data_IF_805898897397
#
_entry.id   IF_805898897397
#
_cell.length_a   1.000
_cell.length_b   1.000
_cell.length_c   1.000
_cell.angle_alpha   90.00
_cell.angle_beta   90.00
_cell.angle_gamma   90.00
#
_symmetry.space_group_name_H-M   'P 1'
#
loop_
_entity.id
_entity.type
_entity.pdbx_description
1 polymer ?
#
# COMPACT_ATOMS: atom_id res chain seq x y z
N UNK A 1 9.92 -1.23 9.92
CA UNK A 1 9.34 -1.12 8.96
C UNK A 1 10.50 0.05 7.96
N UNK A 2 10.84 -0.96 6.88
CA UNK A 2 12.33 -0.39 6.41
C UNK A 2 11.66 1.16 5.17
N UNK A 3 12.34 2.12 5.07
CA UNK A 3 12.65 3.23 4.02
C UNK A 3 13.73 2.66 2.95
N UNK A 4 13.36 2.49 1.75
CA UNK A 4 14.54 1.85 0.81
C UNK A 4 14.47 3.14 -0.33
N UNK A 5 15.79 3.65 0.21
CA UNK A 5 15.85 4.96 -1.46
C UNK A 5 17.24 3.92 -2.16
N UNK A 6 16.29 4.00 -3.17
CA UNK A 6 17.07 3.55 -4.78
C UNK A 6 16.55 4.04 -6.42
N UNK A 7 17.92 4.72 -6.80
CA UNK A 7 18.29 5.16 -7.97
C UNK A 7 17.83 3.83 -9.36
N UNK A 8 16.87 4.14 -10.05
CA UNK A 8 16.64 3.32 -10.91
C UNK A 8 17.62 3.51 -12.55
N UNK A 9 18.13 2.55 -12.16
CA UNK A 9 19.59 2.41 -13.31
C UNK A 9 18.88 2.16 -14.81
N UNK A 10 17.67 1.14 -14.82
CA UNK A 10 16.69 0.90 -16.19
C UNK A 10 15.43 0.59 -15.42
N UNK A 11 14.54 0.72 -16.32
CA UNK A 11 13.23 0.45 -15.98
C UNK A 11 12.56 -0.62 -17.07
N UNK A 12 12.61 -1.58 -16.97
CA UNK A 12 11.66 -2.16 -18.55
C UNK A 12 10.13 -3.38 -17.67
N UNK A 13 9.77 -3.36 -18.80
CA UNK A 13 8.33 -4.40 -18.68
C UNK A 13 7.16 -3.75 -17.67
N UNK A 14 6.87 -1.90 -18.20
CA UNK A 14 5.99 -1.99 -17.84
C UNK A 14 4.25 -2.56 -18.09
N UNK A 15 4.02 -2.99 -17.16
CA UNK A 15 2.27 -3.91 -17.39
C UNK A 15 1.52 -3.12 -16.53
N UNK A 16 0.55 -2.95 -17.07
CA UNK A 16 -0.66 -2.19 -16.41
C UNK A 16 -1.23 -3.84 -16.05
N UNK A 17 -1.37 -3.68 -14.37
CA UNK A 17 -2.12 -5.04 -14.21
C UNK A 17 -3.23 -4.64 -12.84
N UNK A 18 -4.20 -5.68 -12.90
CA UNK A 18 -4.93 -5.24 -11.44
C UNK A 18 -4.63 -6.06 -10.85
N UNK A 19 -4.20 -5.89 -9.44
CA UNK A 19 -4.18 -7.23 -8.29
C UNK A 19 -4.92 -6.61 -7.37
N UNK A 20 -6.13 -8.05 -6.89
CA UNK A 20 -7.02 -7.66 -5.79
C UNK A 20 -8.13 -6.27 -6.02
N UNK A 21 -8.43 -6.28 -7.20
CA UNK A 21 -8.81 -5.07 -7.64
C UNK A 21 -8.43 -3.89 -7.84
N UNK A 22 -7.55 -3.79 -7.60
CA UNK A 22 -6.65 -2.65 -7.58
C UNK A 22 -5.24 -2.30 -8.94
N UNK A 23 -5.56 -1.29 -9.79
CA UNK A 23 -5.14 -0.81 -10.55
C UNK A 23 -3.73 -0.70 -10.04
N UNK A 24 -2.52 -1.64 -10.26
CA UNK A 24 -1.42 -1.97 -10.35
C UNK A 24 -0.28 -1.67 -11.24
N UNK A 25 0.97 -0.90 -11.32
CA UNK A 25 1.80 -0.97 -12.31
C UNK A 25 2.93 -2.17 -12.25
N UNK A 26 3.47 -3.06 -13.05
CA UNK A 26 3.77 -4.44 -12.74
C UNK A 26 5.23 -3.35 -13.63
N UNK A 27 6.23 -3.82 -13.05
CA UNK A 27 7.57 -2.95 -14.02
C UNK A 27 8.83 -3.93 -12.78
N UNK A 28 9.22 -3.97 -14.08
CA UNK A 28 10.35 -4.64 -13.36
C UNK A 28 11.80 -3.27 -13.74
N UNK A 29 12.60 -3.07 -12.41
CA UNK A 29 13.89 -2.26 -12.50
C UNK A 29 14.93 -3.01 -12.09
N UNK A 30 16.37 -2.27 -12.56
CA UNK A 30 17.82 -2.36 -12.20
C UNK A 30 18.15 -1.26 -11.35
N UNK A 31 18.81 -1.26 -10.14
CA UNK A 31 19.26 -0.48 -9.35
C UNK A 31 20.60 -1.25 -8.74
N UNK A 32 21.50 -0.40 -8.56
CA UNK A 32 22.62 -1.15 -8.11
C UNK A 32 23.51 -2.56 -8.37
N UNK A 33 23.36 -3.00 -10.25
CA UNK A 33 23.43 -4.21 -9.78
C UNK A 33 21.99 -5.21 -10.04
N UNK A 34 21.40 -4.77 -9.29
CA UNK A 34 20.05 -6.09 -8.61
C UNK A 34 18.99 -5.14 -9.57
N UNK A 35 18.19 -6.81 -10.28
CA UNK A 35 17.20 -6.48 -11.02
C UNK A 35 16.38 -6.88 -9.95
N UNK A 36 15.15 -6.15 -10.11
CA UNK A 36 13.90 -6.97 -8.94
C UNK A 36 12.99 -6.96 -9.95
N UNK A 37 12.07 -8.33 -10.26
CA UNK A 37 11.10 -8.46 -10.84
C UNK A 37 9.79 -8.57 -10.57
N UNK A 38 9.00 -7.91 -11.31
CA UNK A 38 7.56 -7.53 -11.12
C UNK A 38 7.32 -7.15 -9.92
N UNK A 39 7.76 -5.86 -9.58
CA UNK A 39 7.33 -5.05 -8.35
C UNK A 39 6.01 -4.34 -9.06
N UNK A 40 5.36 -4.50 -8.15
CA UNK A 40 3.60 -4.12 -8.08
C UNK A 40 3.54 -2.20 -7.53
N UNK A 41 3.61 -1.28 -8.36
CA UNK A 41 3.70 -0.22 -8.20
C UNK A 41 2.35 0.11 -7.86
N UNK A 42 1.74 0.64 -6.61
CA UNK A 42 0.53 1.11 -6.46
C UNK A 42 -0.17 1.79 -7.29
N UNK A 43 -1.12 2.03 -8.17
CA UNK A 43 -1.67 2.62 -9.04
C UNK A 43 -1.22 3.22 -10.85
N UNK A 44 -0.63 3.98 -11.32
CA UNK A 44 -0.31 4.60 -13.27
C UNK A 44 0.97 5.18 -12.55
N UNK A 45 1.94 5.22 -11.32
CA UNK A 45 2.51 6.56 -12.02
C UNK A 45 3.71 6.24 -12.69
N UNK A 46 4.04 7.40 -13.34
CA UNK A 46 5.30 7.91 -14.01
C UNK A 46 7.06 6.94 -14.29
N UNK A 47 7.37 5.98 -14.52
CA UNK A 47 8.58 5.21 -13.98
C UNK A 47 9.30 5.48 -14.95
N UNK A 48 10.36 6.57 -14.89
CA UNK A 48 11.77 6.63 -15.66
C UNK A 48 12.73 5.84 -14.94
N UNK A 49 13.83 5.95 -16.26
CA UNK A 49 14.86 5.32 -15.59
C UNK A 49 15.41 6.82 -15.77
N UNK A 50 16.58 6.63 -14.21
CA UNK A 50 16.82 7.47 -13.93
C UNK A 50 16.40 8.47 -12.71
N UNK A 51 15.49 7.80 -12.37
CA UNK A 51 14.52 8.19 -11.54
C UNK A 51 15.28 8.13 -10.31
N UNK A 52 15.09 8.85 -8.96
CA UNK A 52 15.42 8.35 -7.78
C UNK A 52 14.41 8.46 -6.65
N UNK A 53 13.66 6.98 -6.15
CA UNK A 53 12.79 6.96 -5.18
C UNK A 53 13.12 6.76 -3.82
N UNK A 54 12.53 7.16 -2.45
CA UNK A 54 12.50 6.34 -1.31
C UNK A 54 11.20 5.43 -1.23
N UNK A 55 11.10 4.05 -1.06
CA UNK A 55 10.20 3.27 -1.06
C UNK A 55 9.83 2.50 0.44
N UNK A 56 8.88 2.56 0.68
CA UNK A 56 8.38 2.04 1.95
C UNK A 56 7.65 0.73 1.79
N UNK A 57 9.06 -0.41 2.43
CA UNK A 57 8.64 -1.72 2.24
C UNK A 57 7.85 -2.12 3.26
N UNK A 58 6.91 -2.92 3.43
CA UNK A 58 6.97 -3.91 4.76
C UNK A 58 7.96 -4.85 5.45
N UNK A 59 8.75 -5.33 4.40
CA UNK A 59 9.85 -6.24 4.46
C UNK A 59 11.20 -5.72 3.96
N UNK A 60 12.34 -5.75 4.41
CA UNK A 60 13.42 -4.97 4.26
C UNK A 60 13.64 -5.78 2.82
N UNK A 61 14.33 -5.33 2.01
CA UNK A 61 14.39 -5.76 0.50
C UNK A 61 13.96 -7.10 0.06
N UNK A 62 12.80 -6.49 0.53
CA UNK A 62 11.34 -7.63 -0.43
C UNK A 62 10.26 -6.64 -0.58
N UNK A 63 10.39 -5.72 -2.32
CA UNK A 63 9.74 -5.78 -2.93
C UNK A 63 8.42 -5.53 -3.42
N UNK A 64 8.83 -6.82 -3.44
CA UNK A 64 7.37 -7.57 -3.75
C UNK A 64 5.75 -6.71 -2.45
N UNK A 65 6.45 -6.36 -1.20
CA UNK A 65 6.15 -5.68 0.28
C UNK A 65 5.65 -3.94 -0.25
N UNK A 66 5.51 -3.90 -1.21
CA UNK A 66 5.94 -2.07 -1.23
C UNK A 66 4.53 -1.76 -1.11
N UNK A 67 4.66 -1.18 -0.29
CA UNK A 67 3.40 0.02 0.70
C UNK A 67 3.12 1.38 -0.28
N UNK A 68 4.30 1.56 -0.72
CA UNK A 68 4.13 3.06 -0.95
C UNK A 68 5.87 3.76 -1.35
N UNK A 69 5.71 4.75 -2.41
CA UNK A 69 7.55 5.43 -2.32
C UNK A 69 6.93 6.96 -2.61
N UNK A 70 7.93 7.52 -2.34
CA UNK A 70 8.25 9.00 -2.75
C UNK A 70 9.19 9.21 -4.02
N UNK A 71 8.73 10.11 -5.00
CA UNK A 71 9.35 10.69 -5.84
C UNK A 71 10.37 11.97 -4.97
N UNK A 72 12.01 11.69 -5.56
CA UNK A 72 12.32 13.02 -4.86
C UNK A 72 12.92 13.79 -5.92
N UNK A 73 12.38 13.80 -7.43
CA UNK A 73 12.45 14.73 -8.40
C UNK A 73 10.92 15.64 -8.46
N UNK A 74 10.23 14.91 -8.22
CA UNK A 74 8.73 15.40 -8.20
C UNK A 74 7.90 15.95 -6.86
N UNK A 75 8.46 15.13 -5.64
CA UNK A 75 7.89 14.94 -4.47
C UNK A 75 6.91 14.29 -4.17
N UNK A 76 6.51 13.75 -5.35
CA UNK A 76 5.04 13.24 -5.32
C UNK A 76 4.97 11.87 -4.42
N UNK A 77 4.09 11.73 -3.58
CA UNK A 77 3.65 10.61 -2.75
C UNK A 77 2.67 9.62 -3.45
N UNK A 78 3.32 8.21 -3.69
CA UNK A 78 2.24 6.87 -4.30
C UNK A 78 2.48 6.43 -3.85
N UNK A 79 1.20 6.20 -2.66
CA UNK A 79 0.62 5.39 -1.62
C UNK A 79 -0.26 4.39 -2.63
N UNK A 80 -0.65 3.50 -1.73
CA UNK A 80 -1.80 2.30 -2.17
C UNK A 80 -3.03 3.34 -1.45
N UNK A 81 -4.20 2.95 -2.09
CA UNK A 81 -5.73 3.61 -1.45
C UNK A 81 -5.99 2.64 -0.34
N UNK A 82 -6.26 3.60 0.18
CA UNK A 82 -7.18 2.69 1.65
C UNK A 82 -8.68 2.62 1.34
N UNK A 83 -9.24 3.21 -0.02
CA UNK A 83 -10.46 3.73 0.37
C UNK A 83 -11.59 2.57 0.07
N UNK A 84 -10.91 1.61 -0.01
CA UNK A 84 -11.96 0.20 0.06
C UNK A 84 -11.92 -0.38 1.50
N UNK A 85 -10.71 -0.29 2.36
CA UNK A 85 -10.55 -0.45 3.73
C UNK A 85 -11.59 0.45 4.83
N UNK A 86 -11.30 1.90 4.64
CA UNK A 86 -12.31 2.96 4.57
C UNK A 86 -13.70 2.60 4.62
N UNK A 87 -13.80 2.31 3.83
CA UNK A 87 -15.83 2.26 3.53
C UNK A 87 -16.15 1.27 3.80
N UNK A 88 -14.84 -0.06 4.00
CA UNK A 88 -15.24 -1.65 4.65
C UNK A 88 -15.40 -1.19 6.35
N UNK A 89 -14.73 -0.38 7.05
CA UNK A 89 -14.57 0.20 8.56
C UNK A 89 -15.57 0.85 9.13
N UNK A 90 -16.20 1.42 8.02
CA UNK A 90 -17.34 2.47 8.16
C UNK A 90 -18.77 0.92 8.29
N UNK A 91 -18.84 0.65 6.99
CA UNK A 91 -19.85 -0.16 6.58
C UNK A 91 -20.27 -1.24 7.62
N UNK A 92 -19.24 -2.27 8.24
CA UNK A 92 -19.01 -3.16 8.88
C UNK A 92 -19.79 -2.51 10.42
N UNK A 93 -19.24 -1.60 10.94
CA UNK A 93 -20.06 -1.52 12.59
C UNK A 93 -21.83 -1.51 12.54
N UNK A 94 -22.21 -0.70 11.73
CA UNK A 94 -23.79 -1.03 11.68
C UNK A 94 -23.98 -2.26 11.21
N UNK A 95 -23.55 -2.83 10.35
CA UNK A 95 -23.83 -4.91 9.89
C UNK A 95 -23.73 -5.26 11.39
N UNK A 96 -22.53 -5.22 12.25
CA UNK A 96 -22.25 -5.85 13.53
C UNK A 96 -23.47 -5.27 14.27
N UNK A 97 -23.80 -4.44 14.56
CA UNK A 97 -24.81 -3.87 15.67
C UNK A 97 -26.08 -4.33 15.22
N UNK A 98 -26.29 -4.72 13.72
CA UNK A 98 -28.28 -4.99 13.28
C UNK A 98 -27.82 -6.83 13.36
N UNK A 99 -26.83 -7.49 13.31
CA UNK A 99 -26.58 -8.98 13.26
C UNK A 99 -26.69 -9.73 15.29
N UNK A 100 -26.03 -8.73 15.80
CA UNK A 100 -26.06 -8.79 17.16
C UNK A 100 -27.42 -8.61 17.89
N UNK A 101 -28.02 -7.57 17.04
CA UNK A 101 -29.53 -7.09 17.58
C UNK A 101 -30.39 -8.39 17.65
N UNK A 102 -30.13 -8.81 16.22
CA UNK A 102 -31.51 -9.66 15.46
C UNK A 102 -31.14 -10.72 15.76
N UNK A 103 -29.98 -11.15 15.98
CA UNK A 103 -29.57 -12.82 16.26
C UNK A 103 -29.06 -13.54 18.01
N UNK A 104 -29.43 -12.63 18.99
CA UNK A 104 -29.25 -13.76 19.77
C UNK A 104 -29.30 -14.55 20.40
N UNK A 105 -30.08 -15.26 19.36
CA UNK A 105 -31.33 -16.65 19.71
C UNK A 105 -30.02 -17.84 19.08
N UNK A 106 -29.50 -17.78 17.79
CA UNK A 106 -28.99 -18.19 17.36
C UNK A 106 -27.16 -18.72 17.34
N UNK A 107 -26.35 -19.56 16.77
CA UNK A 107 -25.04 -19.77 16.95
C UNK A 107 -24.56 -19.04 15.91
N UNK A 108 -25.21 -18.95 14.73
CA UNK A 108 -24.61 -18.69 13.71
C UNK A 108 -24.33 -17.24 13.16
N UNK A 109 -25.01 -16.21 14.33
CA UNK A 109 -24.76 -14.88 14.08
C UNK A 109 -23.81 -14.68 14.71
N UNK A 110 -23.60 -15.36 15.61
CA UNK A 110 -22.39 -15.23 16.67
C UNK A 110 -21.12 -15.60 16.09
N UNK A 111 -21.13 -16.39 15.33
CA UNK A 111 -19.66 -16.92 14.11
C UNK A 111 -19.52 -15.23 13.02
N UNK A 112 -20.83 -15.10 12.67
CA UNK A 112 -20.56 -14.01 11.53
C UNK A 112 -20.12 -12.98 12.28
N UNK A 113 -20.43 -12.50 13.31
CA UNK A 113 -20.02 -11.41 14.56
C UNK A 113 -18.45 -11.33 14.33
N UNK A 114 -18.23 -12.26 15.12
CA UNK A 114 -16.45 -12.98 15.00
C UNK A 114 -15.93 -12.39 13.86
N UNK A 115 -16.55 -13.09 12.87
CA UNK A 115 -15.78 -13.00 11.68
C UNK A 115 -15.34 -11.33 10.71
N UNK A 116 -16.68 -10.79 11.06
CA UNK A 116 -17.10 -9.34 10.20
C UNK A 116 -15.83 -8.67 11.48
N UNK A 117 -16.01 -8.89 12.96
CA UNK A 117 -14.88 -8.31 13.48
C UNK A 117 -13.75 -8.24 13.49
N UNK A 118 -12.77 -9.71 12.94
CA UNK A 118 -11.52 -10.00 12.77
C UNK A 118 -11.65 -9.40 10.98
N UNK A 119 -12.16 -9.24 10.43
CA UNK A 119 -12.17 -8.36 9.28
C UNK A 119 -11.92 -7.20 9.37
N UNK A 120 -13.16 -6.06 10.34
CA UNK A 120 -12.62 -4.79 10.76
C UNK A 120 -11.13 -4.91 11.34
N UNK A 121 -10.78 -5.65 12.25
CA UNK A 121 -9.48 -5.35 12.99
C UNK A 121 -8.68 -5.33 11.38
N UNK A 122 -8.75 -6.11 10.94
CA UNK A 122 -7.54 -5.95 9.61
C UNK A 122 -7.51 -4.93 8.80
N UNK A 123 -8.74 -4.82 8.37
CA UNK A 123 -8.86 -3.75 7.83
C UNK A 123 -8.26 -2.32 8.23
N UNK A 124 -9.09 -1.90 10.08
CA UNK A 124 -8.11 -1.12 10.68
C UNK A 124 -6.71 -0.83 11.01
N UNK A 125 -6.41 -2.10 10.55
CA UNK A 125 -4.74 -2.40 10.72
C UNK A 125 -3.96 -1.93 9.13
N UNK A 126 -4.82 -2.30 8.27
CA UNK A 126 -4.15 -1.89 6.88
C UNK A 126 -4.30 -0.73 6.75
N UNK A 127 -5.24 0.17 7.11
CA UNK A 127 -5.54 1.36 6.85
C UNK A 127 -4.39 2.17 7.90
N UNK A 128 -4.38 2.07 9.15
CA UNK A 128 -2.96 2.19 9.81
C UNK A 128 -1.31 2.25 9.24
N UNK A 129 -1.31 1.24 8.36
CA UNK A 129 0.00 0.58 7.97
C UNK A 129 0.02 2.05 6.71
N UNK A 130 -0.99 2.06 5.87
CA UNK A 130 -1.23 3.05 5.02
C UNK A 130 -0.91 4.84 5.33
N UNK A 131 -1.16 5.42 6.64
CA UNK A 131 -0.79 6.30 6.57
C UNK A 131 0.18 6.43 7.82
N UNK A 132 0.71 5.31 8.25
CA UNK A 132 2.37 5.17 9.02
C UNK A 132 2.90 5.57 7.76
N UNK A 133 3.24 4.56 6.60
CA UNK A 133 3.81 4.75 5.71
C UNK A 133 4.11 6.02 4.70
N UNK A 134 2.99 6.58 4.65
CA UNK A 134 2.91 7.92 3.47
C UNK A 134 3.23 9.10 5.02
N UNK A 135 2.91 8.88 6.16
CA UNK A 135 3.87 9.93 7.16
C UNK A 135 5.53 9.74 7.01
N UNK A 136 5.59 8.33 7.00
CA UNK A 136 7.11 8.32 6.93
C UNK A 136 7.77 9.11 5.77
N UNK A 137 7.24 8.60 4.66
CA UNK A 137 6.99 9.53 3.38
C UNK A 137 7.37 10.85 3.19
N UNK A 138 6.68 11.25 4.04
CA UNK A 138 6.17 12.77 4.21
C UNK A 138 7.21 13.12 5.17
N UNK A 139 7.53 12.75 6.23
CA UNK A 139 8.30 13.27 6.95
C UNK A 139 10.29 12.96 6.34
N UNK A 140 10.36 12.52 5.25
CA UNK A 140 11.57 12.82 4.39
C UNK A 140 11.99 13.81 4.07
N UNK A 141 13.24 14.46 4.54
CA UNK A 141 13.79 15.47 3.40
C UNK A 141 13.70 15.77 2.69
N UNK A 142 13.22 16.78 1.64
CA UNK A 142 13.17 16.98 0.12
C UNK A 142 14.74 16.96 0.09
N UNK A 143 15.59 16.40 -0.98
CA UNK A 143 17.00 16.47 -1.48
C UNK A 143 17.15 18.29 -2.06
N UNK A 144 17.61 18.68 -0.99
CA UNK A 144 18.10 20.53 -1.23
C UNK A 144 18.37 20.61 -2.84
N UNK A 145 17.20 21.25 -3.42
CA UNK A 145 17.67 21.82 -4.35
C UNK A 145 19.05 22.63 -4.51
N UNK A 146 20.38 21.88 -4.59
CA UNK A 146 21.87 23.12 -4.84
C UNK A 146 21.15 23.89 -5.69
N UNK A 147 21.67 24.81 -5.35
CA UNK A 147 21.20 26.43 -6.27
C UNK A 147 22.95 26.13 -7.36
#
# INVERSE_FOLDING_TARGET
MPLETVHFDSVSGQVRASQNRRQVTLFNFTAAGRTEYSVAAPGTPRLEAGMTITAFLEEAGNWQTLVGWRDHASGAIVCDSAAQEIMLSVVLPPMIVLFASSGWRQPVTLVAVVVMAAYLAWAVGRIRMLRSARAALAALPLPESSP
#
